data_IF_768665465202
#
_entry.id   IF_768665465202
#
_cell.length_a   1.000
_cell.length_b   1.000
_cell.length_c   1.000
_cell.angle_alpha   90.00
_cell.angle_beta   90.00
_cell.angle_gamma   90.00
#
_symmetry.space_group_name_H-M   'P 1'
#
loop_
_entity.id
_entity.type
_entity.pdbx_description
1 polymer ?
#
# COMPACT_ATOMS: atom_id res chain seq x y z
N UNK A 1 -6.55 19.47 -0.34
CA UNK A 1 -6.58 20.92 0.34
C UNK A 1 -5.61 22.22 -0.49
N UNK A 2 -4.03 21.52 0.28
CA UNK A 2 -3.31 22.93 -0.68
C UNK A 2 -3.17 22.84 -1.72
N UNK A 3 -3.42 21.36 -2.71
CA UNK A 3 -2.87 21.45 -4.22
C UNK A 3 -4.24 21.86 -4.56
N UNK A 4 -5.77 22.14 -3.95
CA UNK A 4 -6.79 22.29 -4.32
C UNK A 4 -6.78 23.50 -4.70
N UNK A 5 -5.81 24.77 -3.38
CA UNK A 5 -5.80 26.22 -3.62
C UNK A 5 -4.66 26.62 -4.60
N UNK A 6 -4.04 25.78 -4.95
CA UNK A 6 -3.35 26.07 -6.57
C UNK A 6 -1.63 26.14 -5.95
N UNK A 7 -1.45 25.73 -4.76
CA UNK A 7 0.09 25.67 -4.32
C UNK A 7 0.77 24.57 -4.91
N UNK A 8 1.62 23.94 -5.78
CA UNK A 8 2.47 23.06 -5.64
C UNK A 8 3.06 22.44 -4.34
N UNK A 9 2.68 20.96 -4.51
CA UNK A 9 2.52 20.57 -3.19
C UNK A 9 3.52 19.11 -2.98
N UNK A 10 4.21 18.94 -2.04
CA UNK A 10 4.98 17.25 -1.76
C UNK A 10 4.68 16.65 -0.72
N UNK A 11 4.36 15.55 -0.95
CA UNK A 11 4.51 15.26 0.63
C UNK A 11 5.64 14.43 1.01
N UNK A 12 5.64 14.54 2.40
CA UNK A 12 6.90 13.70 2.76
C UNK A 12 6.78 13.03 3.99
N UNK A 13 7.37 12.21 3.77
CA UNK A 13 7.72 10.53 5.43
C UNK A 13 8.97 10.18 4.97
N UNK A 14 9.51 10.96 6.28
CA UNK A 14 11.32 10.39 6.63
C UNK A 14 11.43 9.23 6.23
N UNK A 15 10.64 8.41 7.24
CA UNK A 15 10.55 7.09 7.44
C UNK A 15 9.47 5.97 7.02
N UNK A 16 8.98 5.29 6.18
CA UNK A 16 7.98 4.66 6.27
C UNK A 16 8.68 2.91 6.48
N UNK A 17 7.63 2.53 7.37
CA UNK A 17 7.78 0.57 7.29
C UNK A 17 6.20 0.44 7.11
N UNK A 18 6.54 -0.85 5.87
CA UNK A 18 5.46 -1.18 5.23
C UNK A 18 5.49 -1.93 4.28
N UNK A 19 4.61 -3.22 3.90
CA UNK A 19 4.85 -4.39 2.63
C UNK A 19 4.50 -3.54 1.50
N UNK A 20 3.50 -2.57 1.55
CA UNK A 20 3.37 -2.09 0.71
C UNK A 20 4.08 -1.36 -0.43
N UNK A 21 4.74 -1.62 -1.08
CA UNK A 21 5.80 -0.52 -2.11
C UNK A 21 5.79 -0.80 -3.74
N UNK A 22 5.86 0.40 -4.01
CA UNK A 22 5.97 0.91 -5.46
C UNK A 22 6.96 1.95 -6.34
N UNK A 23 7.27 1.31 -7.45
CA UNK A 23 8.27 1.70 -7.95
C UNK A 23 8.01 2.55 -9.38
N UNK A 24 8.61 3.51 -8.60
CA UNK A 24 8.91 4.88 -9.52
C UNK A 24 9.33 5.03 -11.01
N UNK A 25 9.22 5.70 -11.62
CA UNK A 25 9.42 5.59 -13.41
C UNK A 25 11.19 5.30 -13.20
N UNK A 26 12.02 6.01 -12.26
CA UNK A 26 13.19 5.88 -12.50
C UNK A 26 13.93 4.43 -12.03
N UNK A 27 12.53 3.70 -11.28
CA UNK A 27 12.84 2.19 -10.74
C UNK A 27 13.23 1.97 -9.54
N UNK A 28 13.07 3.12 -9.03
CA UNK A 28 13.17 3.47 -7.48
C UNK A 28 12.34 2.75 -6.71
N UNK A 29 11.75 2.25 -5.37
CA UNK A 29 11.14 1.72 -4.54
C UNK A 29 10.65 2.79 -3.29
N UNK A 30 9.16 2.97 -2.98
CA UNK A 30 8.74 3.71 -2.33
C UNK A 30 7.74 3.62 -1.75
N UNK A 31 7.14 3.83 -0.16
CA UNK A 31 5.94 3.36 0.19
C UNK A 31 4.80 3.27 -0.55
N UNK A 32 3.89 2.67 -0.28
CA UNK A 32 2.57 2.87 -1.21
C UNK A 32 1.76 3.67 -0.52
N UNK A 33 2.22 4.23 0.38
CA UNK A 33 1.12 5.51 1.10
C UNK A 33 1.53 7.25 0.73
N UNK A 34 2.71 6.66 0.30
CA UNK A 34 3.47 8.33 -0.41
C UNK A 34 2.98 8.51 -1.53
N UNK A 35 2.82 7.14 -2.24
CA UNK A 35 2.39 7.35 -3.60
C UNK A 35 1.38 7.73 -3.79
N UNK A 36 -0.16 7.94 -2.74
CA UNK A 36 -1.47 8.19 -2.49
C UNK A 36 -0.97 8.87 -1.95
N UNK A 37 -0.51 9.92 -1.50
CA UNK A 37 -0.33 11.02 -0.96
C UNK A 37 0.66 11.80 -2.21
N UNK A 38 1.33 11.67 -2.82
CA UNK A 38 1.34 12.10 -4.35
C UNK A 38 0.61 12.22 -5.25
N UNK A 39 -0.27 10.75 -5.52
CA UNK A 39 -0.97 11.19 -6.52
C UNK A 39 -2.67 11.85 -6.01
N UNK A 40 -2.79 12.26 -4.25
CA UNK A 40 -3.50 13.27 -4.05
C UNK A 40 -2.89 15.15 -3.96
N UNK A 41 -2.03 14.85 -4.06
CA UNK A 41 -1.63 16.35 -4.72
C UNK A 41 -1.30 16.61 -5.91
N UNK A 42 -1.72 15.63 -7.09
CA UNK A 42 -1.42 15.64 -8.16
C UNK A 42 -0.19 15.58 -9.12
N UNK A 43 0.87 14.94 -8.04
CA UNK A 43 2.35 15.45 -8.54
C UNK A 43 2.92 13.82 -8.70
N UNK A 44 3.62 13.66 -10.02
CA UNK A 44 4.26 12.16 -10.07
C UNK A 44 5.09 11.86 -8.72
N UNK A 45 5.03 10.39 -7.89
CA UNK A 45 5.38 9.96 -7.03
C UNK A 45 7.35 9.88 -7.19
N UNK A 46 7.72 10.50 -6.10
CA UNK A 46 9.62 10.53 -6.49
C UNK A 46 9.81 10.01 -5.21
N UNK A 47 11.19 9.34 -5.05
CA UNK A 47 11.24 8.37 -3.90
C UNK A 47 11.74 9.31 -2.92
N UNK A 48 12.45 10.96 -2.91
CA UNK A 48 12.31 11.77 -2.27
C UNK A 48 11.28 12.01 -1.17
N UNK A 49 10.29 11.99 -1.24
CA UNK A 49 8.91 11.90 -0.95
C UNK A 49 8.75 10.93 0.29
N UNK A 50 10.38 9.48 -0.03
CA UNK A 50 10.05 8.77 1.00
C UNK A 50 11.66 8.33 1.17
N UNK A 51 12.37 9.26 1.57
CA UNK A 51 13.61 8.31 1.58
C UNK A 51 14.15 7.39 2.05
N UNK A 52 13.72 6.97 3.67
CA UNK A 52 13.73 5.79 3.94
C UNK A 52 12.42 4.52 4.09
N UNK A 53 12.74 3.28 3.64
CA UNK A 53 11.90 2.70 3.56
C UNK A 53 12.10 0.99 4.26
N UNK A 54 11.15 0.98 4.90
CA UNK A 54 11.38 -0.47 5.95
C UNK A 54 10.71 -1.82 5.54
N UNK A 55 10.97 -2.47 5.18
CA UNK A 55 10.00 -3.54 4.97
C UNK A 55 10.09 -5.08 5.82
N UNK A 56 9.46 -5.19 6.87
CA UNK A 56 9.54 -6.38 7.70
C UNK A 56 9.86 -7.46 6.96
N UNK A 57 10.76 -8.26 6.81
CA UNK A 57 11.49 -9.75 6.56
C UNK A 57 10.93 -10.67 7.42
N UNK A 58 10.71 -10.87 9.01
CA UNK A 58 10.97 -11.27 9.86
C UNK A 58 10.42 -10.91 10.98
N UNK A 59 9.80 -11.70 12.19
CA UNK A 59 9.38 -10.91 13.51
C UNK A 59 10.21 -9.66 13.50
N UNK A 60 11.41 -10.11 13.48
CA UNK A 60 12.93 -8.61 14.11
C UNK A 60 13.85 -7.98 13.25
N UNK A 61 13.56 -7.95 11.59
CA UNK A 61 14.61 -7.72 11.29
C UNK A 61 13.56 -7.20 9.53
N UNK A 62 14.00 -6.37 9.15
CA UNK A 62 13.71 -5.56 8.13
C UNK A 62 14.61 -5.37 7.20
N UNK A 63 14.22 -5.37 5.69
CA UNK A 63 15.35 -4.93 5.09
C UNK A 63 15.58 -2.97 4.30
N UNK A 64 15.98 -2.40 4.81
CA UNK A 64 16.43 -1.60 4.57
C UNK A 64 16.57 -0.74 3.38
N UNK A 65 15.65 0.06 2.79
CA UNK A 65 16.01 0.72 1.56
C UNK A 65 16.06 2.20 1.99
N UNK A 66 17.52 2.79 1.48
CA UNK A 66 17.73 3.98 1.58
C UNK A 66 17.50 5.21 -0.12
N UNK A 67 16.68 6.11 -0.46
CA UNK A 67 16.52 6.85 -1.93
C UNK A 67 16.45 5.71 -2.83
N UNK A 68 15.44 4.56 -2.33
CA UNK A 68 14.79 3.62 -3.12
C UNK A 68 15.59 2.18 -3.71
N UNK A 69 17.20 2.10 -2.57
CA UNK A 69 17.93 1.27 -2.95
C UNK A 69 18.00 0.05 -1.96
N UNK A 70 18.25 -1.38 -1.97
CA UNK A 70 18.15 -2.14 -1.31
C UNK A 70 19.72 -1.89 -0.37
N UNK A 71 19.66 -1.32 0.91
CA UNK A 71 21.04 -0.83 1.46
C UNK A 71 21.51 -2.13 2.25
N UNK A 72 20.40 -3.02 2.97
CA UNK A 72 20.84 -3.96 3.49
C UNK A 72 19.96 -4.48 3.95
N UNK A 73 19.70 -5.50 5.02
CA UNK A 73 18.80 -6.23 6.65
C UNK A 73 19.11 -5.76 7.61
N UNK A 74 18.83 -5.69 8.46
CA UNK A 74 19.06 -5.20 10.09
C UNK A 74 17.71 -5.65 11.14
N UNK A 75 18.05 -6.36 11.85
CA UNK A 75 17.38 -6.40 12.90
C UNK A 75 16.72 -4.85 13.57
N UNK A 76 15.99 -4.51 14.63
CA UNK A 76 15.47 -3.73 14.89
C UNK A 76 16.63 -3.23 16.04
N UNK A 77 17.02 -3.79 16.85
CA UNK A 77 18.16 -3.02 17.71
C UNK A 77 19.53 -2.40 17.22
N UNK A 78 19.75 -2.83 16.00
CA UNK A 78 21.29 -2.44 15.00
C UNK A 78 20.29 -1.28 14.24
N UNK A 79 19.17 -1.41 13.67
CA UNK A 79 18.68 -0.32 13.00
C UNK A 79 18.55 1.46 13.66
N UNK A 80 17.81 0.73 15.44
CA UNK A 80 17.85 1.61 16.35
C UNK A 80 19.20 2.81 15.89
N UNK A 81 20.43 2.00 16.57
CA UNK A 81 21.47 2.48 16.78
C UNK A 81 22.10 3.39 15.53
N UNK A 82 21.45 2.82 14.32
CA UNK A 82 22.35 2.97 13.00
C UNK A 82 21.82 4.22 12.27
N UNK A 83 20.13 4.30 12.48
CA UNK A 83 19.10 5.04 11.82
C UNK A 83 19.74 6.88 11.61
N UNK A 84 20.25 7.68 12.66
CA UNK A 84 20.74 9.00 13.23
C UNK A 84 21.87 8.91 11.91
N UNK A 85 22.32 8.34 11.55
CA UNK A 85 23.10 8.33 10.22
C UNK A 85 22.77 8.76 8.98
N UNK A 86 21.41 8.20 8.93
CA UNK A 86 20.26 8.66 7.95
C UNK A 86 19.81 9.74 7.65
N UNK A 87 19.94 11.02 8.97
CA UNK A 87 19.60 11.94 8.75
C UNK A 87 20.06 12.81 7.80
N UNK A 88 21.41 12.90 7.39
CA UNK A 88 22.05 13.75 6.10
C UNK A 88 21.32 13.60 4.86
N UNK A 89 20.67 12.46 4.64
CA UNK A 89 20.20 11.81 3.55
C UNK A 89 18.75 12.22 3.57
N UNK A 90 17.95 12.05 4.61
CA UNK A 90 16.70 12.66 4.92
C UNK A 90 16.49 14.05 4.38
N UNK A 91 17.66 14.65 5.40
CA UNK A 91 17.63 16.25 5.09
C UNK A 91 17.96 16.47 3.40
N UNK A 92 18.74 15.78 2.82
CA UNK A 92 19.17 15.99 1.62
C UNK A 92 17.74 15.90 0.57
N UNK A 93 16.96 14.52 0.87
CA UNK A 93 15.47 14.67 0.16
C UNK A 93 15.03 16.18 0.30
N UNK A 94 14.68 16.24 1.55
CA UNK A 94 13.55 17.26 2.01
C UNK A 94 13.88 18.46 0.96
N UNK A 95 15.46 18.98 1.27
CA UNK A 95 15.82 20.20 0.87
C UNK A 95 15.87 19.94 -0.52
N UNK A 96 15.76 19.08 -1.05
CA UNK A 96 15.79 18.76 -2.57
C UNK A 96 14.20 19.44 -3.19
N UNK A 97 13.28 18.91 -2.44
CA UNK A 97 12.10 18.91 -2.05
C UNK A 97 11.18 20.02 -2.16
N UNK A 98 11.81 21.04 -0.93
CA UNK A 98 11.42 22.28 -0.54
C UNK A 98 12.03 23.09 -2.04
N UNK A 99 12.66 23.19 -2.77
CA UNK A 99 13.47 23.89 -3.71
C UNK A 99 12.51 23.26 -4.71
N UNK A 100 11.98 22.91 -4.68
CA UNK A 100 10.94 22.63 -6.36
C UNK A 100 9.47 22.80 -5.75
N UNK A 101 9.35 22.41 -4.72
CA UNK A 101 7.69 22.88 -4.58
C UNK A 101 7.61 23.87 -3.71
N UNK A 102 6.43 24.18 -4.05
CA UNK A 102 5.41 25.47 -2.61
C UNK A 102 5.25 24.78 -0.93
N UNK A 103 4.95 23.99 -0.50
CA UNK A 103 4.79 23.36 0.31
C UNK A 103 5.02 22.17 0.25
N UNK A 104 5.97 21.66 1.56
CA UNK A 104 5.80 20.56 1.97
C UNK A 104 5.32 19.60 2.86
N UNK A 105 4.31 18.67 3.03
CA UNK A 105 3.05 18.15 4.04
C UNK A 105 4.16 16.76 4.89
N UNK A 106 4.56 17.18 5.89
CA UNK A 106 5.14 16.22 6.55
C UNK A 106 4.25 15.14 7.22
N UNK A 107 4.97 14.05 6.94
CA UNK A 107 3.64 12.96 7.93
C UNK A 107 5.13 12.47 8.68
N UNK A 108 4.66 12.54 10.58
CA UNK A 108 5.37 11.70 11.26
C UNK A 108 5.02 9.97 11.43
N UNK A 109 5.68 9.05 12.54
CA UNK A 109 5.77 7.90 12.67
C UNK A 109 5.51 7.36 14.03
N UNK A 110 4.53 7.07 14.58
CA UNK A 110 4.34 6.26 15.84
C UNK A 110 3.71 7.65 16.45
N UNK A 111 4.76 7.94 17.41
CA UNK A 111 3.73 9.29 18.37
C UNK A 111 5.74 9.63 18.85
N UNK A 112 4.93 10.69 18.53
CA UNK A 112 6.55 11.86 19.44
C UNK A 112 6.28 11.96 20.68
N UNK A 113 5.88 11.10 21.11
CA UNK A 113 5.95 10.97 22.83
C UNK A 113 6.60 9.83 23.28
N UNK A 114 7.40 9.01 22.64
CA UNK A 114 7.94 7.86 22.73
C UNK A 114 9.53 8.47 23.05
N UNK A 115 9.22 8.58 24.43
CA UNK A 115 10.41 9.30 25.70
C UNK A 115 12.02 8.50 25.32
N UNK A 116 11.53 7.19 25.47
CA UNK A 116 12.74 5.98 25.09
C UNK A 116 13.43 6.23 23.64
N UNK A 117 12.81 6.52 22.42
CA UNK A 117 13.10 6.76 21.40
C UNK A 117 13.80 7.90 20.96
N UNK A 118 13.86 9.35 21.86
CA UNK A 118 13.86 10.51 21.49
C UNK A 118 15.07 10.76 20.94
N UNK A 119 16.17 10.48 21.62
CA UNK A 119 17.74 11.43 21.40
C UNK A 119 17.59 10.57 20.11
N UNK A 120 17.25 10.17 19.20
CA UNK A 120 17.74 9.58 17.49
C UNK A 120 16.54 9.36 16.33
N UNK A 121 15.73 10.69 17.01
CA UNK A 121 14.14 10.77 15.93
C UNK A 121 14.73 11.42 15.35
N UNK A 122 14.50 11.15 14.26
CA UNK A 122 14.30 11.45 12.55
C UNK A 122 13.44 11.35 11.80
N UNK A 123 12.18 11.23 12.24
CA UNK A 123 10.96 11.30 11.87
C UNK A 123 9.72 12.27 12.31
N UNK A 124 9.51 12.93 13.74
CA UNK A 124 8.54 13.17 14.21
C UNK A 124 9.32 14.73 14.58
N UNK A 125 9.62 14.84 16.02
CA UNK A 125 10.15 16.71 16.47
C UNK A 125 11.35 16.83 16.34
N UNK A 126 11.92 15.38 15.65
CA UNK A 126 13.83 15.82 15.61
C UNK A 126 13.32 16.03 14.32
N UNK A 127 13.27 15.60 13.14
CA UNK A 127 13.35 16.42 12.15
C UNK A 127 12.12 17.36 11.51
N UNK A 128 10.91 17.83 12.81
CA UNK A 128 10.39 19.22 12.61
C UNK A 128 11.35 20.34 12.96
N UNK A 129 12.08 19.88 13.96
CA UNK A 129 13.28 20.77 14.81
C UNK A 129 14.60 21.41 13.52
N UNK A 130 14.61 20.13 12.64
CA UNK A 130 15.65 20.12 11.78
C UNK A 130 15.23 20.95 10.71
N UNK A 131 14.13 20.83 10.09
CA UNK A 131 13.40 21.96 8.99
C UNK A 131 12.62 22.50 9.51
N UNK A 132 12.96 23.36 10.08
CA UNK A 132 11.66 24.69 11.20
C UNK A 132 10.76 24.43 10.83
N UNK A 133 10.00 22.95 10.91
CA UNK A 133 8.82 22.93 10.04
C UNK A 133 7.64 23.72 11.52
N UNK A 134 6.36 23.81 11.55
CA UNK A 134 5.24 24.10 12.23
C UNK A 134 5.00 22.37 12.48
N UNK A 135 4.25 22.29 13.79
CA UNK A 135 3.23 20.77 14.14
C UNK A 135 2.17 21.14 14.23
N UNK A 136 1.29 20.01 13.62
CA UNK A 136 -0.16 20.09 14.09
C UNK A 136 0.12 18.46 14.63
N UNK A 137 -0.50 18.58 15.32
CA UNK A 137 -0.83 17.15 16.72
C UNK A 137 -2.09 16.46 16.28
N UNK A 138 -2.46 15.72 15.57
CA UNK A 138 -3.41 15.07 15.29
C UNK A 138 -3.68 13.81 16.52
N UNK A 139 -5.13 13.67 17.03
CA UNK A 139 -5.31 12.55 18.14
C UNK A 139 -6.86 12.05 17.34
N UNK A 140 -6.69 10.58 17.02
CA UNK A 140 -7.58 9.74 17.13
C UNK A 140 -9.10 9.36 18.05
N UNK A 141 -9.48 9.83 18.11
CA UNK A 141 -10.96 9.67 19.27
C UNK A 141 -11.83 8.48 19.17
N UNK A 142 -11.77 7.52 17.56
CA UNK A 142 -12.37 6.52 17.35
C UNK A 142 -11.86 5.32 18.64
N UNK A 143 -10.74 5.76 18.71
CA UNK A 143 -9.97 4.63 19.93
C UNK A 143 -10.28 4.60 21.62
N UNK A 144 -10.72 6.16 21.92
CA UNK A 144 -10.89 6.65 22.91
C UNK A 144 -9.69 7.10 23.88
N UNK A 145 -9.93 7.83 24.78
CA UNK A 145 -8.74 8.57 25.47
C UNK A 145 -7.60 9.91 24.99
N UNK A 146 -8.41 10.33 24.20
CA UNK A 146 -7.78 11.05 22.77
C UNK A 146 -7.58 12.94 23.53
N UNK A 147 -8.07 12.76 24.34
CA UNK A 147 -7.54 14.00 25.61
C UNK A 147 -6.89 13.59 26.72
N UNK A 148 -6.25 12.44 26.98
CA UNK A 148 -5.18 12.33 27.43
C UNK A 148 -3.97 12.14 26.26
N UNK A 149 -4.26 11.40 25.52
CA UNK A 149 -3.25 11.19 24.50
C UNK A 149 -2.38 12.75 23.72
N UNK A 150 -3.78 13.28 23.78
CA UNK A 150 -3.04 15.12 23.23
C UNK A 150 -2.38 15.61 24.63
N UNK A 151 -3.08 16.15 25.22
CA UNK A 151 -2.34 16.79 26.46
C UNK A 151 -0.70 16.08 27.20
N UNK A 152 -1.01 14.34 27.17
CA UNK A 152 -0.19 13.86 27.45
C UNK A 152 1.14 13.74 26.43
N UNK A 153 0.82 13.75 25.42
CA UNK A 153 1.87 14.35 24.35
C UNK A 153 2.58 15.37 24.63
N UNK A 154 1.73 16.01 24.71
CA UNK A 154 2.25 17.74 24.65
C UNK A 154 2.76 18.25 25.98
N UNK A 155 2.26 17.34 27.27
CA UNK A 155 3.35 17.45 28.76
C UNK A 155 4.42 16.63 29.04
N UNK A 156 4.63 15.92 28.20
CA UNK A 156 6.00 14.95 27.87
C UNK A 156 7.38 15.57 26.46
N UNK A 157 6.43 16.53 25.50
CA UNK A 157 7.86 17.07 24.90
C UNK A 157 8.10 18.41 26.06
N UNK A 158 9.84 18.37 25.11
CA UNK A 158 10.70 19.95 25.51
C UNK A 158 10.21 20.98 25.30
N UNK A 159 10.24 21.80 25.69
CA UNK A 159 9.89 23.59 25.55
C UNK A 159 9.99 23.60 24.26
N UNK A 160 11.19 23.47 23.55
CA UNK A 160 11.68 23.53 22.12
C UNK A 160 10.63 23.51 21.30
N UNK A 161 9.79 21.88 21.73
CA UNK A 161 9.76 21.06 20.53
C UNK A 161 7.87 21.52 20.96
N UNK A 162 7.04 21.72 22.18
CA UNK A 162 5.79 22.36 22.27
C UNK A 162 5.73 23.72 21.65
N UNK A 163 7.19 24.10 21.89
CA UNK A 163 6.55 25.67 20.82
C UNK A 163 6.85 25.59 19.09
N UNK A 164 6.76 24.48 18.88
CA UNK A 164 6.59 24.13 17.17
C UNK A 164 5.12 23.70 17.25
N UNK A 165 4.43 23.52 18.51
CA UNK A 165 3.19 22.84 17.67
C UNK A 165 2.07 23.78 17.92
N UNK A 166 1.78 24.47 16.55
CA UNK A 166 0.82 25.37 16.08
C UNK A 166 -0.64 25.15 16.32
N UNK A 167 -0.83 23.50 16.60
CA UNK A 167 -2.56 23.63 16.89
C UNK A 167 -2.59 22.21 17.01
N UNK A 168 -3.96 21.66 17.80
CA UNK A 168 -4.18 20.22 18.02
C UNK A 168 -5.60 19.78 16.86
N UNK A 169 -5.40 18.98 16.48
CA UNK A 169 -6.56 18.30 15.61
C UNK A 169 -7.44 17.14 16.36
N UNK A 170 -8.82 16.77 16.67
CA UNK A 170 -9.43 15.75 17.32
C UNK A 170 -9.75 15.16 15.54
N UNK A 171 -9.46 13.81 15.30
CA UNK A 171 -9.98 12.95 14.01
C UNK A 171 -11.11 12.29 14.82
N UNK A 172 -11.66 11.66 13.66
CA UNK A 172 -12.62 10.55 13.25
C UNK A 172 -13.95 10.61 14.57
N UNK A 173 -14.23 11.88 14.19
CA UNK A 173 -15.03 12.21 15.31
C UNK A 173 -16.56 11.44 15.04
N UNK A 174 -17.30 11.04 15.45
CA UNK A 174 -18.84 10.08 15.36
C UNK A 174 -19.71 10.86 16.56
N UNK A 175 -20.75 11.32 16.10
CA UNK A 175 -21.67 12.05 16.88
C UNK A 175 -21.87 13.84 16.66
N UNK A 176 -22.52 14.32 17.73
CA UNK A 176 -22.74 15.72 17.83
C UNK A 176 -21.14 16.74 18.34
N UNK A 177 -20.53 17.21 17.58
CA UNK A 177 -19.19 18.11 18.26
C UNK A 177 -19.84 18.96 19.00
N UNK A 178 -20.55 19.41 18.82
CA UNK A 178 -20.91 19.99 20.38
C UNK A 178 -21.04 20.00 21.58
N UNK A 179 -21.14 18.50 21.46
CA UNK A 179 -20.81 17.83 22.92
C UNK A 179 -19.57 17.46 23.48
N UNK A 180 -18.22 17.98 22.55
CA UNK A 180 -16.70 17.85 23.39
C UNK A 180 -16.57 19.30 23.16
N UNK A 181 -17.42 20.36 22.77
CA UNK A 181 -16.84 22.16 23.06
C UNK A 181 -16.39 22.43 25.02
N UNK A 182 -17.06 21.27 25.85
CA UNK A 182 -16.48 21.82 27.01
C UNK A 182 -14.96 21.44 26.86
N UNK A 183 -14.71 20.26 26.93
CA UNK A 183 -13.64 19.26 27.02
C UNK A 183 -12.53 20.00 25.95
N UNK A 184 -12.69 20.24 24.74
CA UNK A 184 -11.87 21.45 23.86
C UNK A 184 -11.35 22.36 24.83
N UNK A 185 -11.88 23.44 25.28
CA UNK A 185 -11.91 24.40 26.27
C UNK A 185 -10.80 24.14 27.19
N UNK A 186 -11.30 23.14 27.86
CA UNK A 186 -10.32 22.27 28.78
C UNK A 186 -9.05 21.77 28.16
N UNK A 187 -9.17 21.44 27.23
CA UNK A 187 -8.01 20.65 26.21
C UNK A 187 -6.81 22.27 26.13
N UNK A 188 -7.36 23.26 25.57
CA UNK A 188 -6.49 24.19 25.30
C UNK A 188 -6.09 25.09 26.61
N UNK A 189 -7.18 25.21 27.17
CA UNK A 189 -6.28 26.24 28.92
C UNK A 189 -5.07 24.76 29.75
N UNK A 190 -5.51 23.30 29.38
CA UNK A 190 -4.43 22.53 29.90
C UNK A 190 -3.02 22.32 29.24
N UNK A 191 -3.11 22.66 27.90
CA UNK A 191 -1.86 22.57 26.83
C UNK A 191 -1.34 23.76 26.15
N UNK A 192 -2.22 25.17 26.52
CA UNK A 192 -1.71 26.01 25.97
C UNK A 192 -1.40 26.40 24.33
N UNK A 193 -2.40 24.97 23.59
CA UNK A 193 -2.24 25.04 22.19
C UNK A 193 -3.75 25.01 22.14
N UNK A 194 -4.09 26.02 20.67
CA UNK A 194 -5.39 26.05 19.99
C UNK A 194 -5.91 24.65 19.76
N UNK A 195 -7.15 24.20 19.67
CA UNK A 195 -7.68 23.19 18.93
C UNK A 195 -8.31 23.99 17.57
N UNK A 196 -7.59 23.29 16.58
CA UNK A 196 -8.20 23.78 14.97
C UNK A 196 -9.44 23.20 14.59
N UNK A 197 -9.48 22.28 15.32
CA UNK A 197 -11.13 21.49 14.39
C UNK A 197 -10.98 20.41 14.96
N UNK A 198 -12.36 19.52 15.00
CA UNK A 198 -12.78 17.97 14.84
C UNK A 198 -13.21 17.98 14.06
N UNK A 199 -12.52 16.47 13.10
CA UNK A 199 -12.62 16.16 11.65
C UNK A 199 -13.86 15.00 12.01
N UNK A 200 -14.99 14.87 11.44
CA UNK A 200 -15.62 13.77 11.50
C UNK A 200 -14.82 12.30 11.22
N UNK A 201 -15.92 11.34 11.11
CA UNK A 201 -15.48 10.21 10.28
C UNK A 201 -15.84 10.39 9.03
N UNK A 202 -15.16 10.49 8.27
CA UNK A 202 -15.35 10.67 6.98
C UNK A 202 -15.19 9.30 5.80
N UNK A 203 -16.84 9.37 5.43
CA UNK A 203 -16.79 7.99 4.99
C UNK A 203 -15.76 7.75 3.02
N UNK A 204 -15.00 8.04 3.25
CA UNK A 204 -13.92 8.20 1.96
C UNK A 204 -13.24 6.71 1.90
N UNK A 205 -13.11 6.03 0.83
CA UNK A 205 -12.54 5.01 0.12
C UNK A 205 -10.45 5.47 -0.25
N UNK A 206 -10.50 5.49 0.44
CA UNK A 206 -8.43 5.47 0.49
C UNK A 206 -7.77 4.09 0.85
N UNK A 207 -6.53 4.11 -0.49
CA UNK A 207 -5.81 2.84 -0.47
C UNK A 207 -5.48 2.72 1.44
N UNK A 208 -5.68 1.66 1.94
CA UNK A 208 -4.85 1.54 3.28
C UNK A 208 -3.30 1.41 3.05
N UNK A 209 -2.69 2.03 4.03
CA UNK A 209 -1.08 2.11 4.45
C UNK A 209 -0.81 0.41 4.49
N UNK A 210 -1.25 -0.30 5.56
CA UNK A 210 -0.96 -1.60 5.95
C UNK A 210 -1.89 -2.80 5.50
N UNK A 211 -0.97 -4.23 6.16
CA UNK A 211 -2.03 -5.10 5.46
C UNK A 211 -2.95 -5.62 6.89
N UNK A 212 -2.75 -4.78 8.24
CA UNK A 212 -3.63 -4.85 8.92
C UNK A 212 -4.75 -4.00 8.87
N UNK A 213 -4.87 -3.24 7.76
CA UNK A 213 -6.35 -2.48 7.55
C UNK A 213 -7.46 -3.37 7.58
N UNK A 214 -8.33 -2.73 8.29
CA UNK A 214 -9.87 -3.31 8.52
C UNK A 214 -10.53 -3.70 7.36
N UNK A 215 -10.45 -2.78 6.44
CA UNK A 215 -11.05 -3.91 4.92
C UNK A 215 -10.44 -5.37 4.41
N UNK A 216 -9.17 -5.61 5.15
CA UNK A 216 -8.95 -6.94 4.43
C UNK A 216 -9.43 -8.33 5.71
N UNK A 217 -10.53 -7.62 7.17
CA UNK A 217 -11.23 -8.66 7.60
C UNK A 217 -12.56 -8.63 7.68
N UNK A 218 -13.21 -7.52 6.43
CA UNK A 218 -14.73 -6.89 6.57
C UNK A 218 -15.53 -8.38 5.83
N UNK A 219 -16.81 -8.51 6.39
CA UNK A 219 -17.75 -9.17 5.31
C UNK A 219 -18.07 -8.19 4.34
N UNK A 220 -17.79 -8.09 3.16
CA UNK A 220 -18.21 -7.74 2.01
C UNK A 220 -20.04 -7.64 1.69
N UNK A 221 -20.78 -6.86 1.08
CA UNK A 221 -21.74 -7.02 1.09
C UNK A 221 -22.01 -8.18 -0.13
N UNK A 222 -23.11 -8.85 -0.34
CA UNK A 222 -23.45 -10.01 -1.56
C UNK A 222 -23.55 -9.01 -2.50
N UNK A 223 -22.82 -9.40 -4.19
CA UNK A 223 -22.50 -8.39 -5.22
C UNK A 223 -22.94 -9.60 -5.97
N UNK A 224 -22.97 -9.27 -7.16
CA UNK A 224 -22.80 -10.44 -8.37
C UNK A 224 -22.28 -11.48 -8.76
N UNK A 225 -21.06 -10.66 -8.44
CA UNK A 225 -19.61 -11.84 -8.24
C UNK A 225 -19.06 -11.79 -7.44
N UNK A 226 -18.76 -13.67 -6.97
CA UNK A 226 -18.20 -13.37 -5.20
C UNK A 226 -16.92 -13.57 -5.96
N UNK A 227 -15.85 -12.82 -5.36
CA UNK A 227 -13.93 -12.43 -6.04
C UNK A 227 -13.51 -13.19 -4.75
N UNK A 228 -12.63 -13.75 -4.22
CA UNK A 228 -11.97 -14.26 -2.70
C UNK A 228 -9.96 -13.77 -3.50
N UNK A 229 -9.89 -12.88 -2.38
CA UNK A 229 -8.54 -12.92 -2.21
C UNK A 229 -7.93 -13.60 -1.16
N UNK A 230 -6.97 -14.40 -1.49
CA UNK A 230 -6.23 -15.36 -0.53
C UNK A 230 -5.09 -14.39 0.33
N UNK A 231 -5.94 -14.60 1.53
CA UNK A 231 -5.41 -13.38 2.82
C UNK A 231 -4.44 -14.07 3.56
N UNK A 232 -2.65 -14.22 2.59
CA UNK A 232 -1.44 -14.78 2.94
C UNK A 232 -1.15 -13.98 4.30
N UNK A 233 -0.18 -14.69 4.97
CA UNK A 233 0.32 -13.93 6.43
C UNK A 233 1.35 -13.15 5.68
N UNK A 234 1.97 -12.74 5.13
CA UNK A 234 3.04 -12.01 4.60
C UNK A 234 1.99 -11.02 3.20
N UNK A 235 0.85 -10.97 3.21
CA UNK A 235 0.54 -10.28 1.94
C UNK A 235 1.15 -8.65 2.13
N UNK A 236 1.20 -8.44 0.56
CA UNK A 236 2.12 -7.13 0.01
C UNK A 236 1.42 -7.13 -1.27
N UNK A 237 1.45 -5.41 -0.96
CA UNK A 237 0.42 -5.09 -2.25
C UNK A 237 -0.81 -5.11 -2.94
N UNK A 238 -1.42 -5.27 -1.47
CA UNK A 238 -2.73 -5.73 -2.11
C UNK A 238 -3.64 -4.68 -2.27
N UNK A 239 -3.62 -3.81 -2.61
CA UNK A 239 -4.01 -2.54 -3.46
C UNK A 239 -4.00 -2.88 -4.69
N UNK A 240 -3.45 -3.84 -5.48
CA UNK A 240 -3.31 -4.14 -6.79
C UNK A 240 -4.87 -4.58 -7.07
N UNK A 241 -5.93 -5.06 -5.94
CA UNK A 241 -7.19 -5.37 -5.86
C UNK A 241 -8.46 -4.31 -5.67
N UNK A 242 -7.90 -3.27 -5.27
CA UNK A 242 -9.18 -2.06 -4.99
C UNK A 242 -9.95 -1.36 -5.78
N UNK A 243 -8.91 -1.57 -7.24
CA UNK A 243 -10.04 -1.23 -8.38
C UNK A 243 -10.87 -2.48 -8.72
N UNK A 244 -10.84 -3.45 -8.42
CA UNK A 244 -11.98 -4.61 -7.97
C UNK A 244 -13.11 -4.46 -7.06
N UNK A 245 -12.39 -4.07 -6.14
CA UNK A 245 -13.27 -3.82 -4.47
C UNK A 245 -14.41 -2.23 -4.81
N UNK A 246 -13.86 -1.63 -5.70
CA UNK A 246 -14.79 -0.44 -6.24
C UNK A 246 -15.47 -0.55 -7.07
N UNK A 247 -15.87 -1.63 -7.90
CA UNK A 247 -16.58 -2.07 -9.03
C UNK A 247 -18.44 -2.04 -8.43
N UNK A 248 -18.96 -1.89 -8.86
CA UNK A 248 -20.49 -2.16 -8.19
C UNK A 248 -20.95 -3.53 -8.53
N UNK A 249 -20.49 -4.37 -9.51
CA UNK A 249 -20.82 -5.70 -9.65
C UNK A 249 -19.78 -6.71 -8.44
N UNK A 250 -18.57 -6.56 -8.22
CA UNK A 250 -17.66 -7.48 -7.15
C UNK A 250 -17.57 -7.30 -6.15
N UNK A 251 -18.24 -8.31 -5.47
CA UNK A 251 -17.73 -8.29 -4.15
C UNK A 251 -16.53 -9.22 -3.57
N UNK A 252 -15.57 -8.81 -3.53
CA UNK A 252 -14.04 -9.13 -2.96
C UNK A 252 -13.95 -9.17 -1.65
N UNK A 253 -13.64 -10.07 -1.40
CA UNK A 253 -13.25 -10.85 0.25
C UNK A 253 -11.87 -10.85 0.24
N UNK A 254 -10.97 -10.76 1.33
CA UNK A 254 -10.21 -11.60 1.84
C UNK A 254 -10.31 -12.66 2.94
N UNK A 255 -9.51 -13.94 2.74
CA UNK A 255 -9.78 -15.11 2.96
C UNK A 255 -8.76 -15.62 3.73
N UNK A 256 -8.63 -16.22 4.72
CA UNK A 256 -7.31 -16.63 5.31
C UNK A 256 -8.25 -18.13 6.10
N UNK A 257 -8.96 -18.33 6.09
CA UNK A 257 -9.70 -20.09 7.06
C UNK A 257 -10.74 -20.65 5.64
N UNK A 258 -10.65 -21.53 5.25
CA UNK A 258 -10.79 -22.42 4.40
C UNK A 258 -12.33 -22.71 4.63
N UNK A 259 -13.01 -22.42 5.61
CA UNK A 259 -14.04 -22.50 6.33
C UNK A 259 -14.81 -21.21 5.21
N UNK A 260 -14.35 -19.94 5.51
CA UNK A 260 -14.70 -18.91 4.94
C UNK A 260 -14.57 -18.57 3.00
N UNK A 261 -13.98 -19.82 2.28
CA UNK A 261 -13.65 -19.97 1.45
C UNK A 261 -14.83 -20.00 0.30
N UNK A 262 -15.57 -20.73 0.68
CA UNK A 262 -17.01 -21.29 -0.42
C UNK A 262 -16.59 -21.95 -2.07
N UNK A 263 -17.34 -20.93 -2.68
CA UNK A 263 -17.25 -21.42 -3.83
C UNK A 263 -17.39 -20.09 -4.76
N UNK A 264 -16.43 -19.30 -4.71
CA UNK A 264 -16.54 -18.27 -5.88
C UNK A 264 -16.21 -18.25 -7.13
N UNK A 265 -16.53 -16.71 -7.82
CA UNK A 265 -16.59 -16.94 -9.08
C UNK A 265 -15.49 -16.73 -9.47
N UNK A 266 -14.09 -16.33 -8.78
CA UNK A 266 -12.80 -16.35 -9.43
C UNK A 266 -12.44 -15.85 -7.88
N UNK A 267 -11.14 -16.58 -7.78
CA UNK A 267 -9.65 -16.01 -6.97
C UNK A 267 -8.26 -15.53 -7.30
N UNK A 268 -8.14 -14.67 -6.35
CA UNK A 268 -6.78 -14.18 -6.32
C UNK A 268 -5.85 -14.66 -5.42
N UNK A 269 -4.78 -15.04 -6.17
CA UNK A 269 -3.36 -15.61 -5.25
C UNK A 269 -2.21 -14.17 -5.27
N UNK A 270 -2.58 -13.08 -4.39
CA UNK A 270 -1.55 -12.09 -4.00
C UNK A 270 -0.45 -12.29 -4.12
N UNK A 271 0.28 -11.05 -3.95
CA UNK A 271 1.43 -10.89 -4.05
C UNK A 271 2.44 -10.99 -2.36
N UNK A 272 3.82 -11.66 -2.53
CA UNK A 272 3.95 -12.06 -0.47
C UNK A 272 4.85 -11.27 -0.42
N UNK A 273 5.48 -10.88 0.95
CA UNK A 273 7.07 -10.69 1.10
C UNK A 273 7.93 -11.92 1.32
N UNK A 274 6.98 -12.91 1.33
CA UNK A 274 7.48 -14.76 1.65
C UNK A 274 6.95 -15.51 1.16
N UNK A 275 7.40 -15.77 -0.09
CA UNK A 275 6.68 -16.59 -0.84
C UNK A 275 6.83 -17.79 -0.51
N UNK A 276 8.17 -18.54 -0.08
CA UNK A 276 8.43 -19.73 0.62
C UNK A 276 7.76 -20.27 2.10
N UNK A 277 8.01 -18.85 3.10
CA UNK A 277 7.08 -19.46 4.19
C UNK A 277 5.39 -19.12 3.98
N UNK A 278 4.73 -18.77 3.13
CA UNK A 278 3.39 -18.50 2.66
C UNK A 278 3.31 -19.50 1.66
N UNK A 279 3.91 -19.91 1.12
CA UNK A 279 3.41 -21.35 0.25
C UNK A 279 3.40 -22.81 1.60
N UNK A 280 4.29 -22.70 2.63
CA UNK A 280 4.31 -24.06 3.61
C UNK A 280 2.77 -22.97 4.80
N UNK A 281 2.63 -21.99 4.89
CA UNK A 281 1.26 -21.92 5.12
C UNK A 281 0.06 -22.29 4.56
N UNK A 282 -0.25 -22.34 3.06
CA UNK A 282 -1.41 -22.87 1.89
C UNK A 282 -1.54 -24.34 2.55
N UNK A 283 -0.15 -25.19 2.42
CA UNK A 283 -0.62 -26.42 2.59
C UNK A 283 -0.99 -26.85 4.53
N UNK A 284 -0.38 -25.94 4.91
CA UNK A 284 -0.78 -26.21 6.66
C UNK A 284 -1.83 -26.02 6.97
N UNK A 285 -2.80 -25.14 6.61
CA UNK A 285 -3.58 -24.37 6.44
C UNK A 285 -4.86 -25.40 5.84
N UNK A 286 -4.47 -26.18 4.95
CA UNK A 286 -5.61 -27.01 3.94
C UNK A 286 -5.97 -25.80 3.10
N UNK A 287 -5.33 -24.56 2.62
CA UNK A 287 -5.96 -23.21 1.39
C UNK A 287 -5.22 -24.44 0.66
N UNK A 288 -4.09 -24.68 0.22
CA UNK A 288 -3.69 -25.43 -1.21
C UNK A 288 -4.76 -26.90 -1.46
N UNK A 289 -5.10 -27.62 -0.69
CA UNK A 289 -6.30 -28.30 -1.04
C UNK A 289 -7.57 -27.99 -1.56
N UNK A 290 -7.71 -26.84 -0.69
CA UNK A 290 -9.31 -25.91 -1.18
C UNK A 290 -8.94 -25.45 -2.73
N UNK A 291 -7.66 -24.73 -2.78
CA UNK A 291 -7.93 -24.30 -4.44
C UNK A 291 -7.51 -24.77 -5.56
N UNK A 292 -6.83 -26.17 -5.19
CA UNK A 292 -6.86 -27.46 -6.30
C UNK A 292 -8.45 -27.98 -6.67
N UNK A 293 -9.08 -27.87 -5.48
CA UNK A 293 -10.75 -28.15 -5.53
C UNK A 293 -11.40 -27.29 -6.15
N UNK A 294 -11.23 -26.12 -6.04
CA UNK A 294 -11.85 -24.95 -7.13
C UNK A 294 -11.63 -24.93 -7.77
N UNK A 295 -10.09 -25.32 -8.90
CA UNK A 295 -9.64 -25.39 -9.89
C UNK A 295 -10.38 -26.52 -10.47
N UNK A 296 -9.91 -27.57 -10.30
CA UNK A 296 -10.77 -28.47 -10.85
C UNK A 296 -12.70 -28.59 -10.54
N UNK A 297 -12.91 -27.93 -9.97
CA UNK A 297 -14.51 -27.01 -10.23
C UNK A 297 -14.46 -26.66 -11.34
N UNK A 298 -13.75 -25.95 -11.89
CA UNK A 298 -13.82 -24.90 -13.30
C UNK A 298 -13.57 -23.13 -12.44
N UNK A 299 -13.39 -22.80 -11.09
CA UNK A 299 -12.84 -21.78 -10.58
C UNK A 299 -11.56 -21.47 -11.09
N UNK A 300 -11.42 -20.21 -12.05
CA UNK A 300 -10.55 -19.38 -12.67
C UNK A 300 -9.54 -18.91 -11.51
N UNK A 301 -8.10 -18.61 -11.52
CA UNK A 301 -7.09 -18.30 -10.60
C UNK A 301 -6.24 -17.78 -11.29
N UNK A 302 -5.90 -16.59 -10.28
CA UNK A 302 -4.88 -15.64 -11.27
C UNK A 302 -3.98 -15.36 -10.03
N UNK A 303 -2.66 -15.31 -10.03
CA UNK A 303 -1.48 -15.36 -9.02
C UNK A 303 -0.79 -14.09 -9.85
N UNK A 304 -0.45 -13.22 -8.60
CA UNK A 304 0.38 -11.65 -8.72
C UNK A 304 1.54 -11.99 -8.10
N UNK A 305 3.02 -11.65 -8.83
CA UNK A 305 4.26 -11.81 -8.12
C UNK A 305 4.27 -13.24 -7.37
N UNK A 306 4.63 -12.87 -5.76
CA UNK A 306 4.43 -14.36 -5.02
C UNK A 306 3.54 -15.12 -5.61
N UNK A 307 1.87 -14.77 -5.78
CA UNK A 307 0.92 -15.34 -6.06
C UNK A 307 1.26 -16.49 -7.12
N UNK A 308 2.12 -15.66 -8.40
CA UNK A 308 2.30 -16.31 -9.68
C UNK A 308 3.35 -17.26 -9.15
N UNK A 309 4.55 -17.22 -8.35
CA UNK A 309 5.51 -18.12 -7.99
C UNK A 309 4.90 -19.38 -7.16
N UNK A 310 3.91 -19.33 -6.89
CA UNK A 310 3.32 -20.19 -6.04
C UNK A 310 2.71 -21.03 -6.77
N UNK A 311 1.85 -20.82 -7.58
CA UNK A 311 1.36 -21.67 -8.68
C UNK A 311 2.03 -22.55 -9.78
N UNK A 312 3.13 -22.09 -9.82
CA UNK A 312 3.95 -23.21 -10.62
C UNK A 312 4.72 -24.22 -9.73
N UNK A 313 5.38 -25.10 -10.51
CA UNK A 313 5.78 -26.30 -10.13
C UNK A 313 6.79 -26.76 -9.33
N UNK A 314 7.89 -25.73 -8.87
CA UNK A 314 9.28 -25.43 -8.06
C UNK A 314 8.99 -23.81 -7.70
N UNK A 315 9.21 -23.94 -6.50
CA UNK A 315 9.73 -22.30 -5.96
C UNK A 315 11.38 -23.05 -5.40
N UNK A 316 12.33 -22.47 -5.97
CA UNK A 316 13.81 -22.54 -5.59
C UNK A 316 14.25 -21.72 -4.86
N UNK A 317 15.31 -21.44 -3.77
CA UNK A 317 15.55 -20.93 -3.11
C UNK A 317 17.51 -21.08 -2.61
N UNK A 318 18.04 -21.67 -3.61
CA UNK A 318 19.40 -22.15 -3.48
C UNK A 318 20.41 -21.16 -2.17
N UNK A 319 20.52 -19.85 -2.39
CA UNK A 319 21.20 -18.87 -1.87
C UNK A 319 20.51 -18.38 -0.59
N UNK A 320 19.49 -18.99 -0.13
CA UNK A 320 18.49 -18.41 1.09
C UNK A 320 18.32 -17.14 0.98
N UNK A 321 18.32 -16.46 -0.45
CA UNK A 321 18.11 -14.95 -0.35
C UNK A 321 16.53 -14.76 0.17
N UNK A 322 15.60 -15.36 -0.02
CA UNK A 322 14.50 -15.01 0.78
C UNK A 322 14.45 -15.24 2.17
N UNK A 323 14.68 -16.84 2.35
CA UNK A 323 14.81 -17.54 3.66
C UNK A 323 15.64 -17.36 4.42
N UNK A 324 16.45 -16.94 4.37
CA UNK A 324 17.90 -16.89 5.10
C UNK A 324 18.93 -18.58 4.92
N UNK A 325 18.25 -19.52 4.23
CA UNK A 325 18.44 -20.86 4.26
C UNK A 325 18.32 -21.40 2.65
N UNK A 326 19.11 -22.32 2.23
CA UNK A 326 18.61 -22.88 0.59
C UNK A 326 17.10 -23.80 1.24
N UNK A 327 16.38 -23.53 0.48
CA UNK A 327 15.13 -24.06 0.61
C UNK A 327 14.84 -24.42 -1.27
N UNK A 328 14.09 -25.66 -1.58
CA UNK A 328 13.35 -26.24 -2.63
C UNK A 328 11.63 -26.62 -1.72
N UNK A 329 10.76 -25.79 -2.64
CA UNK A 329 9.26 -26.43 -2.46
C UNK A 329 9.04 -26.47 -3.73
N UNK A 330 8.00 -27.59 -3.74
CA UNK A 330 6.71 -27.99 -4.85
C UNK A 330 6.01 -26.96 -4.80
N UNK A 331 5.45 -26.38 -5.41
CA UNK A 331 4.80 -25.15 -6.22
C UNK A 331 3.26 -26.56 -6.08
N UNK A 332 2.14 -25.28 -6.52
CA UNK A 332 0.63 -26.09 -6.59
C UNK A 332 0.25 -26.77 -7.55
N UNK A 333 1.59 -26.44 -8.58
CA UNK A 333 1.68 -27.35 -9.90
C UNK A 333 0.56 -26.84 -11.08
N UNK A 334 -0.04 -25.18 -10.64
CA UNK A 334 -1.16 -24.97 -11.57
C UNK A 334 -0.57 -24.62 -13.18
N UNK A 335 0.35 -24.09 -13.28
CA UNK A 335 1.36 -23.30 -14.26
C UNK A 335 2.25 -23.84 -14.02
N UNK A 336 3.10 -24.43 -15.86
CA UNK A 336 3.67 -25.28 -15.84
C UNK A 336 5.54 -24.37 -16.35
N UNK A 337 5.66 -23.93 -14.97
CA UNK A 337 6.51 -22.61 -15.18
C UNK A 337 7.73 -23.01 -13.39
N UNK A 338 8.84 -22.79 -13.70
CA UNK A 338 9.66 -22.73 -12.31
C UNK A 338 10.73 -21.54 -12.00
N UNK A 339 9.97 -21.27 -10.54
CA UNK A 339 10.81 -20.08 -10.26
C UNK A 339 12.19 -20.21 -8.98
N UNK A 340 13.40 -19.44 -9.13
CA UNK A 340 14.34 -19.53 -8.75
C UNK A 340 14.60 -18.28 -8.40
N UNK A 341 14.48 -18.12 -6.86
CA UNK A 341 15.55 -16.61 -5.99
C UNK A 341 16.81 -16.31 -6.10
N UNK A 342 17.15 -15.56 -6.93
CA UNK A 342 18.31 -14.55 -7.10
C UNK A 342 18.49 -13.93 -6.13
N UNK A 343 19.70 -13.13 -5.70
CA UNK A 343 20.38 -12.43 -5.11
C UNK A 343 19.68 -10.61 -5.66
N UNK A 344 19.45 -10.67 -7.43
CA UNK A 344 18.61 -9.57 -8.25
C UNK A 344 18.07 -9.24 -7.64
N UNK A 345 16.92 -8.24 -7.95
CA UNK A 345 16.06 -7.42 -7.62
C UNK A 345 15.71 -6.72 -8.90
N UNK A 346 14.58 -7.48 -9.21
CA UNK A 346 13.95 -6.36 -10.33
C UNK A 346 12.93 -5.51 -10.17
N UNK A 347 12.84 -4.45 -10.55
CA UNK A 347 12.35 -3.08 -10.09
C UNK A 347 11.82 -1.86 -11.51
N UNK A 348 11.10 -2.81 -12.22
CA UNK A 348 10.40 -2.07 -13.65
C UNK A 348 9.38 -1.39 -13.91
N UNK A 349 8.62 -0.42 -14.35
CA UNK A 349 7.52 -0.41 -14.79
C UNK A 349 7.44 -0.39 -16.26
N UNK A 350 6.87 -1.14 -17.09
CA UNK A 350 6.98 -1.79 -18.02
C UNK A 350 5.52 -0.97 -18.84
N UNK A 351 5.22 -0.82 -19.92
CA UNK A 351 3.94 -0.48 -21.06
C UNK A 351 4.14 -1.75 -21.17
N UNK A 352 2.47 -3.00 -21.42
CA UNK A 352 2.55 -4.22 -21.37
C UNK A 352 0.79 -4.28 -22.11
N UNK A 353 0.84 -4.79 -22.53
CA UNK A 353 -0.22 -5.43 -24.00
C UNK A 353 -0.40 -7.17 -22.94
N UNK A 354 -1.90 -7.41 -22.35
CA UNK A 354 -1.62 -9.08 -22.28
C UNK A 354 -2.47 -10.03 -24.08
N UNK A 355 -1.47 -10.94 -23.61
CA UNK A 355 -1.63 -12.08 -24.79
C UNK A 355 -2.59 -13.20 -24.69
N UNK A 356 -3.51 -13.31 -23.77
CA UNK A 356 -4.28 -14.43 -22.96
C UNK A 356 -5.37 -14.04 -22.90
N UNK A 357 -6.98 -14.86 -23.22
CA UNK A 357 -7.96 -15.03 -22.76
C UNK A 357 -7.99 -14.62 -20.86
N UNK A 358 -8.68 -14.58 -20.28
CA UNK A 358 -9.75 -13.28 -20.65
C UNK A 358 -9.33 -11.87 -21.12
N UNK A 359 -7.66 -11.38 -20.77
CA UNK A 359 -7.46 -10.31 -21.01
C UNK A 359 -6.95 -9.89 -22.48
N UNK A 360 -6.90 -10.42 -23.46
CA UNK A 360 -6.67 -10.38 -24.45
C UNK A 360 -6.82 -9.17 -25.29
N UNK A 361 -5.49 -8.77 -25.58
CA UNK A 361 -5.68 -6.96 -26.37
C UNK A 361 -5.70 -5.93 -25.51
N UNK A 362 -5.45 -6.00 -23.78
CA UNK A 362 -5.87 -5.26 -22.84
C UNK A 362 -4.52 -4.64 -22.67
N UNK A 363 -4.60 -3.12 -22.68
CA UNK A 363 -3.19 -2.32 -22.07
C UNK A 363 -3.17 -2.69 -20.88
N UNK A 364 -2.17 -2.71 -20.05
CA UNK A 364 -1.81 -2.87 -18.97
C UNK A 364 -0.80 -1.69 -18.69
N UNK A 365 -1.35 -0.96 -17.40
CA UNK A 365 0.17 -0.32 -16.63
C UNK A 365 -0.09 -0.31 -15.55
N UNK A 366 1.65 -1.12 -14.71
CA UNK A 366 1.71 -1.18 -13.49
C UNK A 366 3.27 -1.15 -13.42
N UNK A 367 3.82 -2.37 -12.47
CA UNK A 367 5.61 -2.27 -12.39
C UNK A 367 5.36 -3.64 -11.66
N UNK A 368 6.89 -4.12 -11.99
CA UNK A 368 7.24 -5.51 -11.15
C UNK A 368 8.79 -4.80 -10.04
N UNK A 369 7.90 -5.42 -9.18
CA UNK A 369 9.19 -5.63 -8.07
C UNK A 369 9.23 -7.44 -6.89
N UNK A 370 10.07 -7.70 -7.62
CA UNK A 370 10.48 -9.69 -7.05
C UNK A 370 12.00 -9.84 -7.07
N UNK A 371 12.66 -10.79 -6.93
CA UNK A 371 13.52 -11.46 -6.65
C UNK A 371 13.96 -12.77 -7.32
N UNK A 372 12.63 -13.72 -7.79
CA UNK A 372 12.39 -14.71 -8.29
C UNK A 372 12.73 -14.48 -9.87
N UNK A 373 13.35 -15.37 -10.49
CA UNK A 373 13.82 -15.41 -12.09
C UNK A 373 12.32 -16.65 -12.48
N UNK A 374 11.66 -16.81 -13.06
CA UNK A 374 10.72 -17.63 -13.45
C UNK A 374 10.67 -17.75 -14.60
N UNK A 375 10.45 -19.22 -15.36
CA UNK A 375 11.14 -19.96 -16.30
C UNK A 375 10.20 -20.52 -17.07
N UNK A 376 9.61 -20.51 -18.62
CA UNK A 376 8.62 -21.18 -18.29
C UNK A 376 8.62 -22.47 -19.28
N UNK A 377 8.08 -23.64 -19.15
CA UNK A 377 8.07 -24.46 -19.92
C UNK A 377 8.08 -24.70 -21.18
N UNK A 378 8.50 -25.22 -21.83
CA UNK A 378 8.30 -25.41 -23.33
C UNK A 378 7.02 -25.26 -23.84
N UNK A 379 5.99 -24.30 -24.57
CA UNK A 379 5.28 -24.63 -25.35
C UNK A 379 3.45 -23.55 -23.53
N UNK A 380 3.85 -23.34 -23.74
CA UNK A 380 3.67 -22.54 -21.94
C UNK A 380 3.63 -20.91 -22.75
N UNK A 381 1.81 -20.66 -22.86
CA UNK A 381 1.32 -19.59 -23.02
C UNK A 381 1.62 -18.50 -22.17
N UNK A 382 2.46 -17.53 -22.83
CA UNK A 382 2.98 -16.12 -21.86
C UNK A 382 1.54 -15.28 -21.74
N UNK A 383 1.13 -14.78 -20.59
CA UNK A 383 0.14 -13.72 -20.14
C UNK A 383 0.10 -12.63 -20.67
N UNK A 384 1.43 -12.21 -20.44
CA UNK A 384 1.85 -10.85 -21.03
C UNK A 384 3.15 -10.48 -22.12
N UNK A 385 2.87 -9.46 -23.16
CA UNK A 385 4.33 -8.89 -23.71
C UNK A 385 4.31 -7.37 -23.17
N UNK A 386 5.14 -7.46 -23.10
CA UNK A 386 6.25 -6.34 -22.21
C UNK A 386 6.93 -5.42 -22.98
N UNK A 387 6.97 -4.11 -22.64
CA UNK A 387 8.07 -3.06 -23.45
C UNK A 387 8.40 -1.94 -22.56
N UNK A 388 9.93 -2.12 -22.58
CA UNK A 388 10.23 -1.04 -21.27
C UNK A 388 11.99 -0.74 -21.99
N UNK A 389 12.37 0.51 -22.88
CA UNK A 389 13.75 1.04 -23.09
C UNK A 389 13.52 0.44 -24.03
N UNK A 390 12.63 0.18 -25.12
CA UNK A 390 12.90 -0.42 -26.53
C UNK A 390 13.58 -2.36 -26.06
N UNK A 391 13.00 -3.39 -24.98
CA UNK A 391 13.63 -4.07 -25.06
C UNK A 391 12.12 -4.68 -25.06
N UNK A 392 11.89 -5.91 -25.31
CA UNK A 392 10.72 -6.59 -25.65
C UNK A 392 10.76 -7.85 -24.92
N UNK A 393 9.83 -7.99 -23.83
CA UNK A 393 10.38 -9.34 -23.12
C UNK A 393 8.45 -10.27 -23.08
N UNK A 394 8.25 -11.48 -22.96
CA UNK A 394 7.18 -11.93 -22.58
C UNK A 394 7.17 -12.34 -21.26
N UNK A 395 6.45 -12.38 -20.59
CA UNK A 395 6.02 -12.36 -19.11
C UNK A 395 4.79 -13.08 -18.14
N UNK A 396 4.91 -13.71 -17.09
CA UNK A 396 3.73 -14.48 -16.79
C UNK A 396 3.61 -15.89 -17.73
N UNK A 397 2.25 -16.51 -17.81
CA UNK A 397 1.95 -17.82 -17.75
C UNK A 397 0.38 -17.38 -17.77
N UNK A 398 -0.09 -18.51 -18.98
CA UNK A 398 -1.41 -19.45 -18.36
C UNK A 398 -1.45 -21.14 -18.83
N UNK A 399 -2.51 -21.45 -18.17
CA UNK A 399 -2.67 -22.92 -18.32
C UNK A 399 -3.85 -23.05 -17.75
N UNK A 400 -4.79 -23.94 -18.69
CA UNK A 400 -6.54 -23.83 -18.79
C UNK A 400 -6.98 -22.16 -18.34
N UNK A 401 -7.45 -22.03 -17.20
CA UNK A 401 -8.37 -20.85 -16.30
C UNK A 401 -7.47 -20.34 -15.49
N UNK A 402 -5.89 -20.69 -15.32
CA UNK A 402 -5.21 -20.21 -14.73
C UNK A 402 -4.35 -19.39 -15.40
N UNK A 403 -4.11 -18.36 -14.52
CA UNK A 403 -3.35 -17.51 -14.80
C UNK A 403 -1.90 -16.67 -13.96
N UNK A 404 -0.98 -16.16 -14.19
CA UNK A 404 0.01 -15.52 -13.47
C UNK A 404 0.82 -14.30 -14.05
N UNK A 405 1.27 -13.80 -13.17
CA UNK A 405 2.34 -12.54 -13.61
C UNK A 405 2.72 -12.03 -12.92
N UNK A 406 4.36 -11.25 -13.12
CA UNK A 406 4.44 -10.23 -11.73
C UNK A 406 4.59 -8.96 -12.07
N UNK A 407 3.57 -8.59 -12.64
CA UNK A 407 3.18 -7.13 -13.06
C UNK A 407 1.57 -6.94 -11.63
N UNK A 408 2.52 -6.19 -10.85
CA UNK A 408 1.42 -5.02 -10.02
C UNK A 408 0.55 -4.20 -10.99
N UNK A 409 -0.54 -3.72 -10.06
CA UNK A 409 -1.35 -2.76 -11.14
C UNK A 409 -2.30 -3.68 -11.91
N UNK A 410 -2.24 -4.59 -12.30
CA UNK A 410 -2.80 -5.41 -13.24
C UNK A 410 -4.43 -4.57 -13.52
N UNK A 411 -5.06 -4.26 -12.74
CA UNK A 411 -6.48 -3.82 -12.88
C UNK A 411 -6.79 -2.62 -12.35
N UNK A 412 -5.69 -1.30 -13.05
CA UNK A 412 -5.63 -0.31 -12.31
C UNK A 412 -6.09 0.24 -13.86
N UNK A 413 -5.94 0.02 -14.95
CA UNK A 413 -6.88 0.46 -16.45
C UNK A 413 -7.94 -0.58 -16.16
N UNK A 414 -8.91 0.83 -16.56
CA UNK A 414 -10.47 0.27 -16.60
C UNK A 414 -10.88 -0.75 -17.50
N UNK A 415 -10.28 -0.97 -18.54
CA UNK A 415 -9.63 -1.85 -20.12
C UNK A 415 -10.04 -3.32 -19.33
N UNK A 416 -8.84 -3.41 -18.77
CA UNK A 416 -8.68 -4.81 -17.95
C UNK A 416 -9.51 -4.79 -17.28
N UNK A 417 -9.99 -3.72 -16.43
CA UNK A 417 -11.20 -4.95 -15.57
C UNK A 417 -12.75 -5.09 -16.19
N UNK A 418 -12.96 -4.27 -17.48
CA UNK A 418 -13.65 -4.62 -18.50
C UNK A 418 -13.67 -5.85 -18.87
N UNK A 419 -12.32 -5.61 -19.22
CA UNK A 419 -12.31 -7.28 -20.10
C UNK A 419 -12.21 -8.39 -19.40
N UNK A 420 -11.75 -8.50 -18.08
CA UNK A 420 -11.98 -9.44 -17.25
C UNK A 420 -13.37 -9.50 -16.55
N UNK A 421 -14.34 -8.53 -16.10
CA UNK A 421 -15.92 -8.62 -16.24
C UNK A 421 -15.99 -9.43 -16.86
N UNK A 422 -15.87 -9.00 -18.49
CA UNK A 422 -17.32 -9.26 -19.58
C UNK A 422 -16.69 -10.67 -19.46
N UNK A 423 -15.17 -11.64 -19.46
CA UNK A 423 -14.98 -13.23 -19.56
C UNK A 423 -15.54 -13.43 -18.55
N UNK A 424 -15.63 -13.30 -17.04
CA UNK A 424 -15.67 -14.07 -16.04
C UNK A 424 -17.69 -13.50 -16.05
N UNK A 425 -18.17 -12.85 -15.75
CA UNK A 425 -19.91 -12.74 -16.50
C UNK A 425 -20.23 -13.54 -17.16
N UNK A 426 -19.59 -13.77 -18.71
CA UNK A 426 -20.02 -13.72 -19.70
C UNK A 426 -20.06 -16.11 -19.44
N UNK A 427 -18.76 -16.16 -19.32
CA UNK A 427 -18.67 -17.72 -18.40
C UNK A 427 -19.42 -18.20 -17.79
N UNK A 428 -20.05 -17.76 -16.76
CA UNK A 428 -20.29 -18.11 -15.24
C UNK A 428 -21.61 -17.46 -15.66
N UNK A 429 -22.43 -16.40 -15.54
CA UNK A 429 -23.80 -15.91 -15.04
C UNK A 429 -24.16 -15.64 -16.36
N UNK A 430 -24.01 -15.53 -17.27
CA UNK A 430 -25.03 -15.11 -19.03
C UNK A 430 -25.18 -13.30 -18.51
N UNK A 431 -24.46 -12.92 -17.46
CA UNK A 431 -25.03 -11.30 -17.18
C UNK A 431 -25.15 -10.56 -18.96
N UNK A 432 -25.26 -9.42 -19.40
CA UNK A 432 -24.72 -8.37 -20.60
C UNK A 432 -23.70 -7.30 -19.68
N UNK A 433 -22.61 -7.70 -20.29
CA UNK A 433 -21.33 -7.30 -20.00
C UNK A 433 -22.10 -5.47 -20.26
N UNK A 434 -22.75 -5.16 -20.76
CA UNK A 434 -23.02 -3.53 -21.14
C UNK A 434 -23.65 -2.79 -19.56
N UNK A 435 -23.67 -3.68 -18.56
CA UNK A 435 -24.75 -3.26 -17.59
C UNK A 435 -23.95 -2.34 -16.62
N UNK A 436 -22.61 -1.77 -16.69
CA UNK A 436 -21.96 -1.07 -15.67
C UNK A 436 -21.22 0.11 -16.38
N UNK A 437 -21.55 1.52 -15.83
CA UNK A 437 -20.92 2.70 -15.98
C UNK A 437 -19.31 2.41 -15.78
N UNK A 438 -18.34 2.72 -15.92
CA UNK A 438 -17.16 2.05 -15.72
C UNK A 438 -16.47 3.57 -15.66
N UNK A 439 -16.69 3.99 -14.49
CA UNK A 439 -15.79 5.18 -13.98
C UNK A 439 -14.02 4.81 -14.03
N UNK A 440 -13.17 5.33 -14.96
CA UNK A 440 -11.87 4.62 -14.31
C UNK A 440 -11.22 5.00 -12.93
N UNK A 441 -10.74 3.96 -12.85
CA UNK A 441 -10.49 3.86 -10.80
C UNK A 441 -9.24 5.23 -10.42
N UNK A 442 -8.95 6.01 -11.21
CA UNK A 442 -8.43 6.86 -11.24
C UNK A 442 -9.39 8.03 -10.97
N UNK A 443 -10.46 8.75 -11.59
CA UNK A 443 -11.57 9.37 -11.61
C UNK A 443 -12.37 9.11 -10.42
N UNK A 444 -12.05 7.82 -10.05
CA UNK A 444 -12.79 7.37 -8.49
C UNK A 444 -11.78 7.79 -7.52
N UNK A 445 -10.57 7.69 -7.34
CA UNK A 445 -9.34 8.12 -6.91
C UNK A 445 -9.77 9.17 -6.47
N UNK A 446 -9.37 10.32 -7.47
CA UNK A 446 -9.08 11.81 -7.25
C UNK A 446 -11.19 11.99 -6.60
N UNK A 447 -12.04 11.25 -6.78
CA UNK A 447 -13.26 11.97 -6.18
C UNK A 447 -13.42 11.99 -4.71
N UNK A 448 -12.75 10.78 -4.54
CA UNK A 448 -12.00 9.99 -2.96
C UNK A 448 -11.10 11.22 -2.33
N UNK A 449 -10.45 11.60 -2.80
CA UNK A 449 -8.96 12.80 -2.58
C UNK A 449 -10.09 14.08 -2.58
N UNK A 450 -10.82 14.30 -3.00
CA UNK A 450 -12.16 15.87 -3.50
C UNK A 450 -12.44 15.75 -2.30
N UNK A 451 -13.43 14.14 -2.29
CA UNK A 451 -14.35 14.12 -0.54
C UNK A 451 -13.63 14.55 0.66
N UNK A 452 -12.44 14.02 0.76
CA UNK A 452 -11.57 14.25 1.81
C UNK A 452 -11.11 15.36 2.27
N UNK A 453 -10.69 16.41 1.37
CA UNK A 453 -10.01 17.81 1.17
C UNK A 453 -11.09 18.59 1.87
N UNK A 454 -12.82 17.98 1.23
CA UNK A 454 -13.53 19.04 1.38
C UNK A 454 -14.68 18.31 2.64
N UNK A 455 -14.26 17.27 3.09
CA UNK A 455 -14.45 17.04 4.74
C UNK A 455 -13.79 17.80 5.68
N UNK A 456 -12.60 17.16 5.28
CA UNK A 456 -11.45 17.88 6.25
C UNK A 456 -11.12 20.09 6.79
N UNK A 457 -11.65 20.50 5.52
CA UNK A 457 -11.61 21.69 5.13
C UNK A 457 -12.81 22.28 5.72
N UNK A 458 -13.95 21.79 5.65
CA UNK A 458 -14.82 22.18 6.43
C UNK A 458 -14.91 21.68 8.00
N UNK A 459 -14.07 21.24 8.61
CA UNK A 459 -13.88 20.96 9.90
C UNK A 459 -12.83 21.35 10.54
N UNK A 460 -12.12 22.47 9.87
CA UNK A 460 -10.84 22.52 10.53
C UNK A 460 -10.57 24.54 10.09
N UNK A 461 -10.07 25.08 11.07
CA UNK A 461 -9.52 26.10 10.83
C UNK A 461 -8.34 26.32 9.74
N UNK A 462 -8.31 26.79 8.26
CA UNK A 462 -7.59 26.24 7.19
C UNK A 462 -6.35 27.55 7.15
N UNK A 463 -7.46 28.73 7.87
CA UNK A 463 -6.81 29.89 7.52
C UNK A 463 -5.49 29.91 8.56
N UNK A 464 -5.89 29.90 10.01
CA UNK A 464 -5.00 29.27 10.96
C UNK A 464 -3.78 28.37 10.68
N UNK A 465 -3.92 27.02 9.77
CA UNK A 465 -3.02 26.39 9.52
C UNK A 465 -1.95 27.03 8.62
N UNK A 466 -2.86 28.28 7.41
CA UNK A 466 -1.73 28.69 6.52
C UNK A 466 -0.81 29.98 7.18
N UNK A 467 -1.78 30.80 8.45
CA UNK A 467 -0.88 31.45 9.17
C UNK A 467 0.83 30.89 10.13
N UNK A 468 0.35 29.47 10.23
CA UNK A 468 1.47 28.95 10.94
C UNK A 468 2.31 28.27 10.45
N UNK A 469 1.90 28.46 8.44
CA UNK A 469 3.09 27.98 7.77
C UNK A 469 3.96 29.58 7.05
N UNK A 470 3.32 30.41 7.39
CA UNK A 470 3.83 31.75 6.86
C UNK A 470 3.31 31.96 5.85
N UNK A 471 2.62 31.47 5.59
CA UNK A 471 1.58 31.48 3.73
C UNK A 471 0.06 32.53 3.63
#
# INVERSE_FOLDING_TARGET
IFAQDGYRVAPFKSQNMALNSFVTRNGAEMGRAQVVQAQAAGVEPDVRMNPILLKPSSDTGSQVIVHGEVWGQMDAASYFRWKKNLLPDVLAAYDSLAEEYDLVVIEGAGSPAEINLKADDIVNMGLARAVDAPVLLAGDIDRGGVFAQLYGTVALLEEVERARIAGLIINKFRGDAALLRPGLVQLEQLTGKQVLGVVPYLPVDIDDEDSLAPRLSARQTEKALDVVVVRLPHLSNFTDFTPLESHSLLGVRYVADIRALGLPDFVLLPGTKNTMDDLLWLRQSGMEAALLRLHGAGVPILGVCGGYQMLGETVDDPEGTESGRSRSLRGLGLLPVRTVFTGEKTRTRPAAVALAEPFAGARLEGYEIHMGRTVLSKGTVPLVYMEEEGEQRQDGAQSDHVYGCYMHGIFDMSETVKTFLAAVLCARRCIPATASPTISHRAYEERQFDALADGVRAALDVDAIYQSMGV
#
